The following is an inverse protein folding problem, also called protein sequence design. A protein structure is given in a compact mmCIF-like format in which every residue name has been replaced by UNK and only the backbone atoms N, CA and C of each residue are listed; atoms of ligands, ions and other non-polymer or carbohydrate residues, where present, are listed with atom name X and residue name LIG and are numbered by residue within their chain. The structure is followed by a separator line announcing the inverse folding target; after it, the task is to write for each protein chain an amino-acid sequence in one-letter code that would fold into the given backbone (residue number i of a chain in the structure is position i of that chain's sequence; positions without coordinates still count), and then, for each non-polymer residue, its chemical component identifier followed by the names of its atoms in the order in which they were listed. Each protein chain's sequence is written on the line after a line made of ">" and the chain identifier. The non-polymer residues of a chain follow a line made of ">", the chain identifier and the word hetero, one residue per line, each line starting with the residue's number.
data_IF_126203625819
#
_entry.id   IF_126203625819
#
_cell.length_a   1.000
_cell.length_b   1.000
_cell.length_c   1.000
_cell.angle_alpha   90.00
_cell.angle_beta   90.00
_cell.angle_gamma   90.00
#
_symmetry.space_group_name_H-M   'P 1'
#
loop_
_entity.id
_entity.type
_entity.pdbx_description
1 polymer ?
#
# COMPACT_ATOMS: atom_id res chain seq x y z
N UNK A 1 14.27 27.31 -10.02
CA UNK A 1 14.51 26.27 -9.08
C UNK A 1 15.45 27.07 -8.39
N UNK A 2 15.59 27.42 -7.25
CA UNK A 2 16.58 28.10 -6.47
C UNK A 2 17.58 27.00 -5.94
N UNK A 3 18.86 27.34 -5.28
CA UNK A 3 20.23 26.52 -4.81
C UNK A 3 19.60 25.74 -3.67
N UNK A 4 19.20 26.16 -2.78
CA UNK A 4 18.63 25.52 -1.52
C UNK A 4 17.44 24.14 -1.62
N UNK A 5 16.75 24.08 -3.10
CA UNK A 5 16.01 22.69 -3.65
C UNK A 5 16.73 22.36 -3.70
N UNK A 6 17.37 22.12 -4.68
CA UNK A 6 18.30 21.17 -5.53
C UNK A 6 19.47 20.85 -4.06
N UNK A 7 20.34 21.45 -3.33
CA UNK A 7 21.16 20.89 -2.39
C UNK A 7 20.14 19.98 -1.34
N UNK A 8 18.71 20.17 -1.35
CA UNK A 8 17.92 19.23 -0.56
C UNK A 8 18.22 17.35 -1.63
N UNK A 9 17.52 18.06 -2.98
CA UNK A 9 17.16 17.00 -3.51
C UNK A 9 18.64 16.02 -4.47
N UNK A 10 20.08 16.92 -3.90
CA UNK A 10 21.36 16.26 -4.30
C UNK A 10 21.46 14.35 -4.10
N UNK A 11 21.15 14.33 -2.49
CA UNK A 11 21.22 13.17 -2.05
C UNK A 11 20.55 11.66 -2.68
N UNK A 12 19.28 11.97 -3.45
CA UNK A 12 18.65 11.23 -3.90
C UNK A 12 19.01 10.98 -5.17
N UNK A 13 19.39 12.44 -5.89
CA UNK A 13 19.80 12.54 -7.40
C UNK A 13 21.08 10.95 -7.73
N UNK A 14 21.72 11.45 -6.32
CA UNK A 14 23.20 10.37 -6.50
C UNK A 14 23.58 8.98 -5.97
N UNK A 15 22.45 8.67 -5.36
CA UNK A 15 22.34 7.06 -4.83
C UNK A 15 22.19 6.28 -6.15
N UNK A 16 22.49 5.24 -6.52
CA UNK A 16 22.19 4.02 -7.33
C UNK A 16 20.67 3.67 -7.93
N UNK A 17 20.01 4.32 -6.78
CA UNK A 17 18.43 4.52 -7.31
C UNK A 17 17.96 4.97 -8.26
N UNK A 18 18.75 6.18 -8.55
CA UNK A 18 18.47 7.49 -9.56
C UNK A 18 18.16 7.11 -10.78
N UNK A 19 17.45 5.58 -11.20
CA UNK A 19 17.24 5.86 -12.35
C UNK A 19 15.71 6.87 -12.84
N UNK A 20 15.27 7.40 -11.74
CA UNK A 20 14.27 7.71 -11.59
C UNK A 20 14.32 9.88 -11.34
N UNK A 21 14.07 10.65 -11.64
CA UNK A 21 14.07 11.61 -11.73
C UNK A 21 15.30 13.05 -11.23
N UNK A 22 15.90 12.88 -11.94
CA UNK A 22 16.89 14.45 -12.24
C UNK A 22 15.81 15.00 -13.19
N UNK A 23 14.87 15.55 -12.65
CA UNK A 23 13.99 16.44 -13.36
C UNK A 23 15.14 17.57 -14.53
N UNK A 24 14.46 18.10 -15.87
CA UNK A 24 15.33 18.83 -16.79
C UNK A 24 15.53 20.10 -15.86
N UNK A 25 14.48 20.67 -15.24
CA UNK A 25 15.00 21.94 -14.65
C UNK A 25 15.67 21.50 -13.37
N UNK A 26 16.06 20.64 -12.99
CA UNK A 26 17.57 20.45 -11.98
C UNK A 26 18.90 20.29 -12.83
N UNK A 27 18.29 19.59 -13.79
CA UNK A 27 19.93 19.47 -15.00
C UNK A 27 20.34 20.79 -15.30
N UNK A 28 18.95 21.87 -15.74
CA UNK A 28 19.35 22.90 -16.25
C UNK A 28 20.01 23.97 -15.28
N UNK A 29 20.02 24.22 -14.05
CA UNK A 29 20.23 24.25 -12.80
C UNK A 29 21.52 24.03 -12.92
N UNK A 30 22.09 22.77 -12.11
CA UNK A 30 23.60 22.47 -12.17
C UNK A 30 24.15 22.73 -13.29
N UNK A 31 23.80 22.92 -14.35
CA UNK A 31 24.27 23.23 -15.82
C UNK A 31 25.02 24.84 -15.32
N UNK A 32 23.94 25.57 -14.92
CA UNK A 32 23.85 27.07 -15.00
C UNK A 32 24.41 27.66 -13.87
N UNK A 33 24.59 26.73 -12.48
CA UNK A 33 24.95 27.18 -11.15
C UNK A 33 26.08 26.38 -10.81
N UNK A 34 27.35 26.76 -11.21
CA UNK A 34 28.92 26.41 -10.55
C UNK A 34 28.98 25.61 -9.13
N UNK A 35 28.09 26.48 -8.02
CA UNK A 35 28.03 26.22 -6.77
C UNK A 35 27.39 24.74 -6.64
N UNK A 36 26.46 24.51 -7.05
CA UNK A 36 25.38 23.23 -7.31
C UNK A 36 26.13 22.63 -7.71
N UNK A 37 26.88 22.45 -9.08
CA UNK A 37 27.53 21.65 -9.59
C UNK A 37 29.05 21.04 -9.20
N UNK A 38 29.72 21.87 -8.25
CA UNK A 38 30.65 21.61 -7.33
C UNK A 38 30.14 20.72 -5.63
N UNK A 39 29.20 21.18 -5.44
CA UNK A 39 28.53 19.83 -4.84
C UNK A 39 27.89 18.69 -4.66
N UNK A 40 27.50 18.61 -6.09
CA UNK A 40 27.01 17.47 -7.18
C UNK A 40 28.18 16.46 -6.81
N UNK A 41 29.49 17.22 -7.31
CA UNK A 41 30.48 16.37 -7.86
C UNK A 41 31.47 15.93 -6.49
N UNK A 42 31.30 16.59 -4.98
CA UNK A 42 31.49 16.35 -3.99
C UNK A 42 30.81 15.02 -3.38
N UNK A 43 29.57 15.22 -3.03
CA UNK A 43 28.68 14.23 -3.43
C UNK A 43 29.04 12.60 -4.22
N UNK A 44 28.96 12.74 -5.10
CA UNK A 44 29.19 11.90 -5.88
C UNK A 44 30.66 11.23 -5.99
N UNK A 45 32.15 12.09 -5.18
CA UNK A 45 33.03 11.51 -4.97
C UNK A 45 32.72 10.86 -3.33
N UNK A 46 32.17 11.29 -2.38
CA UNK A 46 32.12 10.66 -1.22
C UNK A 46 31.34 9.08 -1.87
N UNK A 47 30.19 9.00 -2.47
CA UNK A 47 29.39 7.65 -2.71
C UNK A 47 30.44 6.83 -3.50
N UNK A 48 31.22 7.32 -4.39
CA UNK A 48 32.09 6.36 -4.95
C UNK A 48 33.33 5.76 -3.58
N UNK A 49 33.42 6.67 -2.79
CA UNK A 49 33.80 5.85 -1.64
C UNK A 49 33.26 5.06 -1.32
N UNK A 50 31.85 5.27 -0.80
CA UNK A 50 31.33 4.43 0.07
C UNK A 50 30.74 2.87 -1.37
N UNK A 51 30.68 3.17 -2.56
CA UNK A 51 30.80 1.87 -3.39
C UNK A 51 32.42 0.78 -3.44
N UNK A 52 32.89 1.37 -2.89
CA UNK A 52 34.70 0.60 -2.65
C UNK A 52 34.11 -0.23 -1.46
N UNK A 53 33.37 -0.19 -0.23
CA UNK A 53 33.40 -0.59 0.64
C UNK A 53 32.57 -2.59 0.38
N UNK A 54 33.01 -3.50 0.30
CA UNK A 54 32.74 -4.83 0.24
C UNK A 54 31.56 -5.46 1.29
N UNK A 55 30.78 -5.58 0.90
CA UNK A 55 29.58 -5.99 2.19
C UNK A 55 30.05 -7.81 2.43
N UNK A 56 30.43 -7.79 3.74
CA UNK A 56 31.10 -8.91 4.20
C UNK A 56 30.18 -10.34 4.21
N UNK A 57 30.67 -10.92 4.06
CA UNK A 57 29.71 -12.48 3.40
C UNK A 57 28.96 -12.44 5.03
N UNK A 58 27.53 -13.07 4.85
CA UNK A 58 27.00 -13.18 5.75
C UNK A 58 26.98 -14.56 6.96
N UNK A 59 27.12 -14.89 7.92
CA UNK A 59 27.11 -15.38 8.71
C UNK A 59 26.70 -16.93 7.96
N UNK A 60 27.00 -17.98 8.48
CA UNK A 60 26.45 -19.16 7.78
C UNK A 60 24.93 -19.14 8.20
N UNK A 61 24.42 -18.95 8.95
CA UNK A 61 23.38 -19.19 10.18
C UNK A 61 22.53 -17.74 9.73
N UNK A 62 22.88 -16.84 9.25
CA UNK A 62 22.34 -15.78 8.95
C UNK A 62 20.28 -15.77 8.04
N UNK A 63 20.49 -16.10 7.03
CA UNK A 63 19.27 -16.64 6.81
C UNK A 63 18.41 -17.95 7.41
N UNK A 64 18.83 -18.94 8.05
CA UNK A 64 18.10 -19.89 9.15
C UNK A 64 17.34 -18.93 10.02
N UNK A 65 18.21 -18.25 10.66
CA UNK A 65 18.09 -17.17 12.33
C UNK A 65 17.09 -16.16 11.61
N UNK A 66 16.90 -15.80 10.86
CA UNK A 66 15.95 -14.78 9.69
C UNK A 66 14.79 -15.46 9.72
N UNK A 67 14.82 -16.16 8.88
CA UNK A 67 13.41 -17.04 8.38
C UNK A 67 12.50 -17.22 9.72
N UNK A 68 13.50 -18.12 11.14
CA UNK A 68 13.14 -18.31 11.95
C UNK A 68 12.28 -16.84 12.71
N UNK A 69 13.53 -15.79 12.40
CA UNK A 69 12.17 -14.83 13.11
C UNK A 69 11.26 -14.15 12.59
N UNK A 70 10.91 -14.03 11.45
CA UNK A 70 9.87 -13.42 10.18
C UNK A 70 9.03 -14.28 10.56
N UNK A 71 9.01 -15.97 10.59
CA UNK A 71 7.82 -16.81 11.43
C UNK A 71 7.48 -16.52 12.46
N UNK A 72 8.58 -15.99 13.46
CA UNK A 72 7.61 -15.93 14.79
C UNK A 72 7.38 -14.18 14.67
N UNK A 73 7.35 -13.80 14.14
CA UNK A 73 6.28 -12.05 13.56
C UNK A 73 5.64 -12.26 13.14
N UNK A 74 5.30 -13.14 11.91
CA UNK A 74 4.45 -13.57 11.36
C UNK A 74 3.01 -14.84 11.92
N UNK A 75 3.73 -15.12 13.04
CA UNK A 75 2.72 -15.69 13.91
C UNK A 75 2.19 -15.44 14.95
N UNK A 76 2.78 -14.05 15.28
CA UNK A 76 1.96 -12.79 16.54
C UNK A 76 1.43 -12.78 16.38
N UNK A 77 0.14 -12.96 17.18
CA UNK A 77 -1.01 -12.28 16.76
C UNK A 77 -1.06 -10.91 16.77
N UNK A 78 -1.87 -10.23 15.53
CA UNK A 78 -1.57 -8.84 15.88
C UNK A 78 -2.35 -8.18 17.43
N UNK A 79 -1.82 -7.90 18.03
CA UNK A 79 -2.07 -7.08 19.39
C UNK A 79 -2.77 -5.81 19.38
N UNK A 80 -3.73 -5.95 19.09
CA UNK A 80 -4.43 -4.81 18.64
C UNK A 80 -5.68 -5.13 18.97
N UNK A 81 -6.62 -4.25 19.38
CA UNK A 81 -8.18 -4.03 19.65
C UNK A 81 -9.17 -5.00 18.95
N UNK A 82 -8.25 -5.40 17.66
CA UNK A 82 -9.24 -6.02 16.48
C UNK A 82 -9.16 -7.51 16.52
N UNK A 83 -7.96 -7.82 18.24
CA UNK A 83 -8.21 -9.57 17.85
C UNK A 83 -9.87 -9.79 18.60
N UNK A 84 -10.61 -8.87 19.02
CA UNK A 84 -11.35 -9.55 19.90
C UNK A 84 -12.86 -9.76 18.04
N UNK A 85 -12.26 -9.30 17.01
CA UNK A 85 -13.25 -9.42 16.27
C UNK A 85 -12.26 -10.77 15.50
N UNK A 86 -11.65 -11.44 15.88
CA UNK A 86 -10.98 -12.84 15.70
C UNK A 86 -11.77 -13.87 16.46
N UNK A 87 -12.61 -13.82 17.23
CA UNK A 87 -13.74 -14.91 17.64
C UNK A 87 -14.50 -14.96 16.57
N UNK A 88 -14.87 -13.65 15.59
CA UNK A 88 -16.38 -13.52 15.10
C UNK A 88 -15.87 -14.57 13.65
N UNK A 89 -14.40 -14.85 13.41
CA UNK A 89 -14.13 -15.64 12.23
C UNK A 89 -14.04 -17.26 12.51
N UNK A 90 -14.27 -17.44 13.49
CA UNK A 90 -14.10 -18.84 13.81
C UNK A 90 -15.25 -19.65 13.42
N UNK A 91 -14.73 -20.56 12.47
CA UNK A 91 -15.65 -21.18 11.12
C UNK A 91 -16.76 -22.12 11.57
N UNK A 92 -17.43 -22.41 13.19
CA UNK A 92 -18.54 -22.85 13.70
C UNK A 92 -19.44 -22.16 13.73
N UNK A 93 -19.88 -20.62 13.58
CA UNK A 93 -20.21 -19.34 13.29
C UNK A 93 -21.05 -19.37 12.17
N UNK A 94 -20.07 -19.58 11.35
CA UNK A 94 -20.49 -19.25 9.53
C UNK A 94 -22.00 -19.96 9.14
N UNK A 95 -22.01 -20.98 9.41
CA UNK A 95 -23.09 -21.91 9.25
C UNK A 95 -24.46 -21.12 9.73
N UNK A 96 -24.47 -20.57 10.77
CA UNK A 96 -25.27 -19.87 11.60
C UNK A 96 -25.93 -18.70 11.08
N UNK A 97 -24.95 -18.07 10.83
CA UNK A 97 -24.76 -16.50 10.12
C UNK A 97 -25.47 -16.61 8.71
N UNK A 98 -24.93 -17.71 8.20
CA UNK A 98 -25.78 -17.43 6.75
C UNK A 98 -27.25 -17.93 6.54
N UNK A 99 -27.55 -18.87 7.73
CA UNK A 99 -28.68 -19.13 7.37
C UNK A 99 -29.56 -17.86 7.96
N UNK A 100 -28.85 -17.02 8.80
CA UNK A 100 -29.90 -15.93 9.41
C UNK A 100 -29.81 -14.62 8.08
N UNK A 101 -28.82 -14.49 7.22
CA UNK A 101 -28.69 -13.94 5.93
C UNK A 101 -29.80 -14.23 4.99
N UNK A 102 -29.77 -15.74 4.93
CA UNK A 102 -30.78 -15.81 3.81
C UNK A 102 -32.22 -15.86 4.64
N UNK A 103 -32.16 -15.83 5.30
CA UNK A 103 -33.96 -15.90 6.45
C UNK A 103 -34.38 -14.72 6.11
N UNK A 104 -33.28 -13.59 6.20
CA UNK A 104 -33.48 -12.18 6.30
C UNK A 104 -33.99 -11.55 5.36
N UNK A 105 -32.87 -11.84 3.98
CA UNK A 105 -33.12 -11.77 2.17
C UNK A 105 -34.75 -12.23 2.06
N UNK A 106 -35.43 -13.58 2.41
CA UNK A 106 -36.12 -13.96 2.48
C UNK A 106 -37.29 -13.48 2.89
N UNK A 107 -37.41 -12.16 4.09
CA UNK A 107 -38.59 -11.86 4.75
C UNK A 107 -38.64 -10.48 4.08
N UNK A 108 -37.22 -10.06 3.63
CA UNK A 108 -37.32 -8.44 2.88
C UNK A 108 -38.50 -8.65 1.54
N UNK A 109 -37.40 -9.89 0.99
CA UNK A 109 -38.61 -9.88 -0.31
C UNK A 109 -39.76 -10.38 -0.04
N UNK A 110 -39.96 -10.68 0.92
CA UNK A 110 -41.50 -11.03 0.64
C UNK A 110 -42.34 -9.68 1.43
N UNK A 111 -41.71 -9.33 2.38
CA UNK A 111 -42.30 -7.90 2.49
C UNK A 111 -42.65 -7.13 1.83
N UNK A 112 -41.45 -6.65 0.66
CA UNK A 112 -41.35 -5.50 -0.49
C UNK A 112 -42.68 -6.74 -1.65
N UNK A 113 -43.13 -8.18 -1.00
CA UNK A 113 -44.11 -8.36 -2.49
C UNK A 113 -45.37 -7.62 -2.84
N UNK A 114 -45.74 -6.26 -2.72
CA UNK A 114 -46.80 -5.47 -3.16
C UNK A 114 -46.60 -4.30 -4.14
N UNK A 115 -45.19 -5.10 -4.80
CA UNK A 115 -45.43 -4.13 -6.08
C UNK A 115 -44.81 -4.71 -7.02
N UNK A 116 -45.56 -5.12 -8.21
CA UNK A 116 -45.05 -5.52 -9.43
C UNK A 116 -44.51 -4.71 -9.91
N UNK A 117 -43.08 -5.68 -10.41
CA UNK A 117 -41.93 -4.57 -11.42
C UNK A 117 -42.22 -5.65 -12.37
N UNK A 118 -42.85 -5.47 -13.35
CA UNK A 118 -43.02 -6.02 -14.47
C UNK A 118 -41.90 -6.04 -15.24
N UNK A 119 -40.98 -6.89 -15.48
CA UNK A 119 -39.91 -6.72 -16.85
C UNK A 119 -40.52 -6.30 -17.42
N UNK A 120 -40.65 -4.87 -17.98
CA UNK A 120 -40.43 -3.90 -19.18
C UNK A 120 -38.88 -4.72 -20.11
N UNK A 121 -38.61 -5.23 -20.94
CA UNK A 121 -37.82 -6.07 -22.05
C UNK A 121 -37.23 -4.93 -22.66
N UNK A 122 -36.07 -4.04 -22.41
CA UNK A 122 -35.50 -3.22 -23.21
C UNK A 122 -34.62 -3.77 -23.44
N UNK A 123 -34.51 -3.48 -25.16
CA UNK A 123 -33.71 -3.87 -26.38
C UNK A 123 -32.14 -3.65 -26.14
N UNK A 124 -31.67 -4.57 -25.86
CA UNK A 124 -29.89 -4.66 -25.58
C UNK A 124 -29.38 -3.83 -27.11
N UNK A 125 -28.88 -2.51 -26.32
CA UNK A 125 -27.64 -1.79 -27.47
C UNK A 125 -26.34 -2.95 -27.84
N UNK A 126 -26.33 -3.36 -28.93
CA UNK A 126 -25.01 -4.02 -29.00
C UNK A 126 -24.00 -3.17 -28.79
N UNK A 127 -22.83 -3.33 -27.81
CA UNK A 127 -21.54 -2.57 -27.59
C UNK A 127 -20.47 -3.46 -28.33
N UNK A 128 -19.58 -3.32 -28.84
CA UNK A 128 -18.62 -3.92 -29.42
C UNK A 128 -17.87 -4.40 -28.12
N UNK A 129 -16.99 -5.43 -28.55
CA UNK A 129 -16.66 -6.36 -27.18
C UNK A 129 -15.16 -4.97 -26.80
N UNK A 130 -15.38 -5.18 -25.48
CA UNK A 130 -14.30 -4.22 -25.06
C UNK A 130 -13.25 -6.01 -24.04
N UNK A 131 -12.26 -5.91 -24.50
CA UNK A 131 -11.07 -6.72 -23.91
C UNK A 131 -10.61 -6.59 -22.54
N UNK A 132 -11.93 -6.49 -21.73
CA UNK A 132 -11.74 -6.71 -20.18
C UNK A 132 -11.63 -8.30 -19.92
N UNK A 133 -10.15 -8.87 -19.47
CA UNK A 133 -10.26 -9.50 -19.29
C UNK A 133 -10.53 -9.72 -17.81
N UNK A 134 -11.36 -10.94 -17.15
CA UNK A 134 -11.67 -11.06 -15.89
C UNK A 134 -10.66 -10.48 -14.47
N UNK A 135 -10.80 -9.72 -13.75
CA UNK A 135 -9.88 -9.55 -12.75
C UNK A 135 -9.66 -10.80 -11.67
N UNK A 136 -8.97 -11.77 -12.00
CA UNK A 136 -8.46 -13.19 -11.12
C UNK A 136 -7.98 -12.70 -9.95
N UNK A 137 -8.12 -12.51 -8.68
CA UNK A 137 -7.55 -12.57 -7.26
C UNK A 137 -6.28 -13.54 -7.45
N UNK A 138 -5.17 -13.29 -6.62
CA UNK A 138 -4.36 -14.48 -6.24
C UNK A 138 -3.53 -14.22 -7.64
N UNK A 139 -3.36 -13.32 -8.74
CA UNK A 139 -2.23 -13.25 -9.78
C UNK A 139 -1.69 -11.72 -9.75
N UNK A 140 -0.49 -11.83 -9.76
CA UNK A 140 0.62 -10.80 -10.35
C UNK A 140 -0.14 -9.51 -10.64
N UNK A 141 -0.49 -10.03 -11.72
CA UNK A 141 -1.24 -9.06 -12.74
C UNK A 141 -2.50 -8.74 -12.51
N UNK A 142 -3.80 -9.27 -11.91
CA UNK A 142 -4.87 -8.92 -11.49
C UNK A 142 -4.82 -8.32 -9.67
N UNK A 143 -3.81 -8.79 -8.94
CA UNK A 143 -3.45 -7.99 -7.75
C UNK A 143 -3.12 -6.29 -7.89
N UNK A 144 -2.50 -6.51 -9.02
CA UNK A 144 -1.88 -5.03 -9.17
C UNK A 144 -2.96 -4.00 -9.71
N UNK A 145 -3.98 -4.65 -10.69
CA UNK A 145 -4.98 -3.93 -11.68
C UNK A 145 -6.14 -3.50 -10.08
N UNK A 146 -6.26 -5.04 -9.38
CA UNK A 146 -6.85 -4.51 -7.81
C UNK A 146 -6.27 -3.10 -7.25
N UNK A 147 -5.23 -3.48 -6.96
CA UNK A 147 -4.48 -2.08 -6.15
C UNK A 147 -4.77 -1.09 -6.89
N UNK A 148 -4.21 -0.67 -8.32
CA UNK A 148 -4.61 0.46 -9.12
C UNK A 148 -6.06 1.38 -9.03
N UNK A 149 -7.14 0.10 -8.61
CA UNK A 149 -8.48 0.92 -9.14
C UNK A 149 -8.52 0.74 -7.62
N UNK A 150 -8.16 1.16 -6.29
CA UNK A 150 -8.33 1.47 -5.27
C UNK A 150 -7.70 2.54 -4.44
N UNK A 151 -6.74 3.23 -5.26
CA UNK A 151 -5.52 3.95 -4.89
C UNK A 151 -6.36 4.82 -4.07
N UNK A 152 -7.03 5.97 -4.38
CA UNK A 152 -7.70 6.48 -4.22
C UNK A 152 -8.25 6.52 -2.52
N UNK A 153 -8.34 5.08 -2.31
CA UNK A 153 -9.26 4.79 -0.85
C UNK A 153 -7.81 4.15 0.30
N UNK A 154 -6.61 4.41 -0.36
CA UNK A 154 -5.49 4.35 0.12
C UNK A 154 -4.85 5.67 0.57
N UNK A 155 -5.36 6.54 -0.18
CA UNK A 155 -4.22 7.93 -0.02
C UNK A 155 -5.27 9.01 1.05
N UNK A 156 -6.47 8.29 1.53
CA UNK A 156 -6.86 8.86 2.48
C UNK A 156 -6.44 8.60 3.72
N UNK A 157 -4.87 9.51 4.08
CA UNK A 157 -4.33 9.17 5.04
C UNK A 157 -4.92 10.41 6.45
N UNK A 158 -5.62 11.01 6.09
CA UNK A 158 -6.65 11.71 7.34
C UNK A 158 -7.09 10.66 8.09
N UNK A 159 -7.16 9.38 8.14
CA UNK A 159 -8.05 8.36 9.34
C UNK A 159 -6.54 8.08 9.99
N UNK A 160 -5.63 8.30 9.57
CA UNK A 160 -4.14 8.51 10.83
C UNK A 160 -3.90 9.37 11.85
N UNK A 161 -4.13 10.33 11.37
CA UNK A 161 -4.56 12.05 12.22
C UNK A 161 -4.92 11.49 13.51
N UNK A 162 -6.26 11.02 13.35
CA UNK A 162 -7.09 11.10 14.38
C UNK A 162 -6.62 9.92 15.43
N UNK A 163 -5.65 8.97 15.14
CA UNK A 163 -5.11 7.98 15.80
C UNK A 163 -4.09 7.95 17.09
N UNK A 164 -3.43 9.71 16.84
CA UNK A 164 -2.57 10.29 17.66
C UNK A 164 -2.85 11.42 18.58
N UNK A 165 -4.17 11.04 18.97
CA UNK A 165 -4.73 12.12 20.06
C UNK A 165 -5.17 11.16 21.48
N UNK A 166 -4.28 10.44 21.54
CA UNK A 166 -4.56 9.75 22.79
C UNK A 166 -3.20 9.93 23.97
N UNK A 167 -2.70 10.96 24.14
CA UNK A 167 -1.48 11.34 24.69
C UNK A 167 -2.39 11.75 26.24
N UNK A 168 -2.94 11.60 26.98
CA UNK A 168 -3.39 12.09 28.41
C UNK A 168 -3.97 10.68 29.10
N UNK A 169 -3.27 9.78 29.96
CA UNK A 169 -3.95 9.61 30.84
C UNK A 169 -2.77 9.67 32.29
N UNK A 170 -2.50 10.70 32.25
CA UNK A 170 -1.68 11.21 33.99
C UNK A 170 -1.45 9.93 34.90
N UNK A 171 -0.28 10.21 35.68
CA UNK A 171 -0.12 9.28 36.49
C UNK A 171 -0.67 9.58 38.35
N UNK A 172 0.05 8.54 38.80
CA UNK A 172 -0.28 8.38 40.29
C UNK A 172 -1.44 7.88 41.08
N UNK A 173 -1.69 7.82 42.35
CA UNK A 173 -0.32 7.08 43.17
C UNK A 173 0.33 5.68 43.12
#
# INVERSE_FOLDING_TARGET
>A
MNCNQIRELLPDITTSAGMGAATPEVENHIASCAACAAHLREFQKTMALLDEWQAPEPSPYFDTRLEARLREEMARPATGWLNWLGWLRRPAWAMSAAGVVLAGALAVGIGIGGRSYIYVSETMPTMPPSLSLPVQPGTAVGDLQALQRNDELYADFDVLDELQVQDDVTANP
#
